data_IF_992458174408
#
_entry.id   IF_992458174408
#
_cell.length_a   1.000
_cell.length_b   1.000
_cell.length_c   1.000
_cell.angle_alpha   90.00
_cell.angle_beta   90.00
_cell.angle_gamma   90.00
#
_symmetry.space_group_name_H-M   'P 1'
#
loop_
_entity.id
_entity.type
_entity.pdbx_description
1 polymer ?
#
# COMPACT_ATOMS: atom_id res chain seq x y z
N UNK A 1 20.39 -17.83 -11.55
CA UNK A 1 20.45 -17.17 -9.66
C UNK A 1 19.78 -15.45 -10.26
N UNK A 2 18.56 -15.00 -9.88
CA UNK A 2 18.41 -14.07 -10.07
C UNK A 2 18.72 -12.64 -9.37
N UNK A 3 19.78 -11.98 -10.33
CA UNK A 3 20.45 -10.71 -9.46
C UNK A 3 19.44 -9.35 -9.03
N UNK A 4 18.04 -9.69 -10.00
CA UNK A 4 16.98 -8.85 -9.92
C UNK A 4 16.28 -8.91 -8.40
N UNK A 5 16.32 -7.44 -7.92
CA UNK A 5 14.80 -7.40 -6.56
C UNK A 5 14.19 -6.20 -6.38
N UNK A 6 12.96 -6.18 -6.14
CA UNK A 6 11.94 -5.67 -6.32
C UNK A 6 11.63 -5.98 -4.48
N UNK A 7 12.07 -4.83 -3.96
CA UNK A 7 11.24 -4.66 -3.10
C UNK A 7 10.71 -3.38 -2.07
N UNK A 8 10.31 -2.76 -1.46
CA UNK A 8 9.33 -2.41 -1.07
C UNK A 8 9.12 -2.19 0.24
N UNK A 9 9.43 -1.31 1.18
CA UNK A 9 9.35 -0.52 2.78
C UNK A 9 8.14 0.06 2.86
N UNK A 10 7.67 0.81 3.60
CA UNK A 10 6.52 1.75 3.57
C UNK A 10 5.76 1.72 5.08
N UNK A 11 5.83 2.78 5.83
CA UNK A 11 5.38 3.19 7.02
C UNK A 11 4.41 4.12 6.83
N UNK A 12 2.94 4.16 7.01
CA UNK A 12 1.76 4.63 6.87
C UNK A 12 1.03 4.56 7.70
N UNK A 13 -0.21 5.72 6.99
CA UNK A 13 -1.76 5.07 7.59
C UNK A 13 -2.64 4.91 6.38
N UNK A 14 -3.17 3.36 6.69
CA UNK A 14 -4.12 3.13 5.57
C UNK A 14 -5.15 3.85 5.58
N UNK A 15 -5.86 3.34 4.44
CA UNK A 15 -7.43 3.62 4.70
C UNK A 15 -7.93 2.31 4.52
N UNK A 16 -9.44 2.17 5.12
CA UNK A 16 -10.14 0.78 5.59
C UNK A 16 -9.80 -0.03 4.47
N UNK A 17 -9.71 -1.20 4.59
CA UNK A 17 -8.94 -2.05 3.60
C UNK A 17 -10.60 -2.83 2.99
N UNK A 18 -10.62 -3.03 1.76
CA UNK A 18 -11.20 -3.66 1.27
C UNK A 18 -11.64 -4.91 0.38
N UNK A 19 -11.98 -5.79 1.09
CA UNK A 19 -12.03 -7.10 0.53
C UNK A 19 -13.03 -7.44 -0.93
N UNK A 20 -12.26 -7.92 -1.59
CA UNK A 20 -12.91 -8.57 -3.10
C UNK A 20 -12.93 -10.08 -2.99
N UNK A 21 -14.22 -11.26 -2.37
CA UNK A 21 -14.15 -12.61 -1.67
C UNK A 21 -14.07 -13.21 -3.34
N UNK A 22 -14.28 -12.51 -4.65
CA UNK A 22 -14.41 -13.51 -5.08
C UNK A 22 -12.95 -13.94 -5.85
N UNK A 23 -11.95 -12.84 -5.92
CA UNK A 23 -10.88 -12.32 -5.79
C UNK A 23 -9.52 -13.07 -5.18
N UNK A 24 -10.41 -13.15 -3.60
CA UNK A 24 -9.43 -13.41 -2.68
C UNK A 24 -8.40 -12.47 -2.66
N UNK A 25 -8.76 -11.14 -2.64
CA UNK A 25 -7.82 -9.89 -2.91
C UNK A 25 -8.50 -9.18 -2.06
N UNK A 26 -7.39 -8.04 -1.28
CA UNK A 26 -7.63 -6.92 -0.44
C UNK A 26 -6.81 -5.94 -0.88
N UNK A 27 -8.08 -4.50 -0.95
CA UNK A 27 -6.93 -3.55 -1.15
C UNK A 27 -7.39 -2.15 -0.39
N UNK A 28 -6.11 -1.62 -0.38
CA UNK A 28 -6.06 -0.31 0.63
C UNK A 28 -5.42 0.97 0.07
N UNK A 29 -4.99 2.18 0.48
CA UNK A 29 -4.51 3.11 -0.04
C UNK A 29 -3.76 3.45 1.39
N UNK A 30 -2.35 3.53 0.98
CA UNK A 30 -1.06 4.20 2.56
C UNK A 30 -0.89 5.34 1.78
N UNK A 31 -1.15 6.09 2.81
CA UNK A 31 -0.98 7.54 2.93
C UNK A 31 0.58 7.84 3.69
N UNK A 32 1.85 8.32 2.77
CA UNK A 32 2.75 8.48 3.84
C UNK A 32 3.51 9.64 3.59
N UNK A 33 3.28 10.62 4.70
CA UNK A 33 4.02 11.76 4.83
C UNK A 33 5.43 11.66 4.68
N UNK A 34 6.21 12.47 4.12
CA UNK A 34 7.08 12.69 4.39
C UNK A 34 7.86 14.26 4.32
N UNK A 35 9.21 14.89 4.81
CA UNK A 35 9.09 16.06 5.30
C UNK A 35 10.73 16.14 3.86
N UNK A 36 9.98 17.35 3.27
CA UNK A 36 10.98 17.81 1.68
C UNK A 36 11.49 19.01 2.65
N UNK A 37 12.91 18.89 2.75
CA UNK A 37 13.82 19.96 2.64
C UNK A 37 14.29 20.66 1.25
N UNK A 38 13.57 21.99 1.32
CA UNK A 38 13.65 22.65 -0.22
C UNK A 38 13.96 24.40 -0.19
N UNK A 39 15.28 24.67 -0.37
CA UNK A 39 15.93 26.42 -0.04
C UNK A 39 15.39 26.57 1.73
N UNK A 40 15.85 25.64 2.59
CA UNK A 40 15.74 25.89 3.92
C UNK A 40 14.09 26.06 4.33
N UNK A 41 13.26 25.37 3.69
CA UNK A 41 12.15 25.35 3.97
C UNK A 41 11.65 23.63 4.39
N UNK A 42 10.77 23.60 5.21
CA UNK A 42 10.64 22.41 5.81
C UNK A 42 9.10 22.45 5.38
N UNK A 43 8.44 21.67 3.97
CA UNK A 43 7.11 21.49 4.50
C UNK A 43 6.58 20.01 4.19
N UNK A 44 5.67 19.24 5.08
CA UNK A 44 5.35 17.73 4.71
C UNK A 44 4.46 17.80 3.26
N UNK A 45 4.84 16.84 2.86
CA UNK A 45 4.02 16.26 1.72
C UNK A 45 3.79 15.08 2.29
N UNK A 46 2.32 14.68 1.71
CA UNK A 46 1.56 13.49 1.71
C UNK A 46 1.36 12.99 0.30
N UNK A 47 1.99 11.30 0.04
CA UNK A 47 2.07 10.72 -1.36
C UNK A 47 1.08 9.76 -0.92
N UNK A 48 0.12 8.98 -1.17
CA UNK A 48 -0.68 7.89 -1.69
C UNK A 48 -0.58 6.83 -2.78
N UNK A 49 -0.54 5.69 -1.71
CA UNK A 49 -0.19 4.58 -2.46
C UNK A 49 -1.06 3.25 -2.68
N UNK A 50 -1.20 2.87 -3.94
CA UNK A 50 -2.62 1.72 -3.65
C UNK A 50 -1.65 0.68 -3.81
N UNK A 51 -2.68 -0.36 -2.39
CA UNK A 51 -1.39 -1.57 -1.88
C UNK A 51 -3.02 -2.73 -2.55
N UNK A 52 -2.33 -3.69 -2.69
CA UNK A 52 -3.10 -4.95 -2.59
C UNK A 52 -2.46 -6.36 -1.94
N UNK A 53 -3.61 -6.86 -1.54
CA UNK A 53 -2.67 -8.22 -1.05
C UNK A 53 -3.74 -9.43 -1.40
N UNK A 54 -3.28 -10.57 -1.60
CA UNK A 54 -3.79 -11.65 -2.42
C UNK A 54 -3.66 -12.65 -1.32
N UNK A 55 -4.93 -13.47 -1.59
CA UNK A 55 -5.01 -14.52 -0.81
C UNK A 55 -4.57 -14.67 1.05
N UNK A 56 -4.03 -15.70 1.52
CA UNK A 56 -4.24 -15.38 3.30
C UNK A 56 -3.52 -13.99 3.57
N UNK A 57 -2.77 -12.92 2.86
CA UNK A 57 -2.34 -11.83 2.95
C UNK A 57 -3.54 -10.90 3.35
N UNK A 58 -4.77 -11.15 2.04
CA UNK A 58 -5.81 -10.47 1.92
C UNK A 58 -6.55 -10.67 3.33
N UNK A 59 -6.42 -12.15 3.66
CA UNK A 59 -7.28 -11.78 4.68
C UNK A 59 -6.76 -11.67 6.20
N UNK A 60 -5.54 -11.37 6.43
CA UNK A 60 -4.67 -10.89 7.42
C UNK A 60 -4.60 -9.15 6.93
N UNK A 61 -4.75 -8.72 6.35
CA UNK A 61 -5.07 -7.12 6.35
C UNK A 61 -6.49 -7.19 6.38
N UNK A 62 -7.47 -6.95 6.23
CA UNK A 62 -8.67 -7.01 6.55
C UNK A 62 -8.87 -7.07 7.91
N UNK A 63 -8.03 -8.31 8.39
CA UNK A 63 -8.56 -8.27 10.00
C UNK A 63 -7.62 -7.57 10.57
N UNK A 64 -6.56 -7.55 9.91
CA UNK A 64 -5.76 -6.53 11.21
C UNK A 64 -5.26 -5.08 11.05
N UNK A 65 -5.60 -4.86 9.46
CA UNK A 65 -5.33 -3.32 9.13
C UNK A 65 -6.62 -2.10 9.30
N UNK A 66 -6.15 -1.31 10.32
CA UNK A 66 -7.62 -0.36 10.89
C UNK A 66 -6.78 0.98 10.01
N UNK A 67 -7.75 1.51 9.60
CA UNK A 67 -7.79 3.00 9.17
C UNK A 67 -7.59 3.99 10.09
N UNK A 68 -6.52 4.71 9.58
CA UNK A 68 -5.64 5.97 10.01
C UNK A 68 -4.54 5.06 11.52
N UNK A 69 -4.37 4.06 11.39
CA UNK A 69 -3.16 3.45 12.03
C UNK A 69 -2.04 3.08 11.60
N UNK A 70 -0.75 3.97 12.19
CA UNK A 70 0.41 3.87 11.71
C UNK A 70 0.82 2.13 11.57
N UNK A 71 1.35 1.29 10.15
CA UNK A 71 1.93 0.75 10.64
C UNK A 71 2.74 0.43 9.38
N UNK A 72 3.60 -0.47 9.17
CA UNK A 72 4.58 -1.09 8.07
C UNK A 72 4.14 -1.44 7.31
N UNK A 73 4.44 -1.87 5.66
CA UNK A 73 4.53 -2.79 4.78
C UNK A 73 5.57 -3.13 4.12
N UNK A 74 5.65 -4.41 4.07
CA UNK A 74 6.62 -4.73 3.07
C UNK A 74 6.23 -5.71 1.61
N UNK A 75 6.50 -5.90 0.73
CA UNK A 75 6.00 -6.30 -0.90
C UNK A 75 7.31 -5.61 -1.38
N UNK A 76 6.27 -5.65 -2.99
CA UNK A 76 6.86 -5.36 -3.70
C UNK A 76 5.99 -4.41 -5.03
N UNK A 77 6.51 -3.93 -5.94
CA UNK A 77 6.26 -2.73 -6.64
C UNK A 77 5.66 -3.87 -8.17
N UNK A 78 4.23 -3.88 -8.23
CA UNK A 78 3.75 -3.95 -9.94
C UNK A 78 3.21 -3.10 -10.55
N UNK A 79 3.62 -3.29 -11.87
CA UNK A 79 3.24 -2.25 -12.76
C UNK A 79 2.63 -2.91 -14.53
N UNK A 80 1.32 -2.46 -14.24
CA UNK A 80 0.74 -3.25 -15.60
C UNK A 80 0.32 -2.36 -16.23
N UNK A 81 0.01 -2.33 -17.64
CA UNK A 81 -0.68 -1.88 -18.68
C UNK A 81 -2.33 -2.47 -18.89
N UNK A 82 -2.99 -1.42 -19.06
CA UNK A 82 -4.21 -1.82 -19.34
C UNK A 82 -4.96 -1.39 -20.00
N UNK A 83 -5.99 -1.22 -21.26
CA UNK A 83 -7.16 -0.39 -22.50
C UNK A 83 -7.87 0.02 -21.66
N UNK A 84 -8.17 0.93 -21.51
CA UNK A 84 -9.68 1.76 -21.65
C UNK A 84 -10.78 1.47 -22.37
N UNK A 85 -11.78 1.85 -22.98
CA UNK A 85 -12.69 1.37 -23.61
C UNK A 85 -12.79 2.40 -24.74
N UNK A 86 -12.04 3.54 -25.13
CA UNK A 86 -11.36 4.19 -26.17
C UNK A 86 -10.49 3.26 -26.71
N UNK A 87 -9.53 2.23 -26.06
CA UNK A 87 -8.65 1.71 -26.81
C UNK A 87 -7.26 2.38 -26.32
N UNK A 88 -7.14 3.75 -25.31
CA UNK A 88 -5.99 4.44 -25.08
C UNK A 88 -5.32 3.34 -23.90
N UNK A 89 -4.10 3.23 -23.79
CA UNK A 89 -3.23 2.40 -23.27
C UNK A 89 -2.80 3.04 -21.78
N UNK A 90 -3.64 2.37 -20.44
CA UNK A 90 -2.68 3.25 -19.32
C UNK A 90 -1.80 2.10 -18.28
N UNK A 91 -1.66 2.72 -18.00
CA UNK A 91 -0.27 2.03 -16.87
C UNK A 91 -0.99 2.28 -15.66
N UNK A 92 -0.99 0.80 -14.72
CA UNK A 92 -1.66 1.13 -13.07
C UNK A 92 -0.41 0.02 -12.50
N UNK A 93 -0.02 1.52 -11.16
CA UNK A 93 1.50 1.00 -10.42
C UNK A 93 0.79 0.79 -8.62
N UNK A 94 1.00 -0.48 -8.36
CA UNK A 94 0.24 -0.86 -7.06
C UNK A 94 1.66 -1.46 -6.46
N UNK A 95 1.42 -1.59 -4.97
CA UNK A 95 2.40 -2.47 -4.33
C UNK A 95 1.54 -3.70 -3.42
N UNK A 96 2.33 -4.91 -3.90
CA UNK A 96 1.37 -6.35 -3.98
C UNK A 96 2.03 -6.15 -2.32
N UNK A 97 1.44 -6.24 -1.55
CA UNK A 97 1.75 -6.46 0.31
C UNK A 97 2.00 -8.18 0.59
N UNK A 98 2.96 -8.15 1.57
CA UNK A 98 3.41 -9.96 1.24
C UNK A 98 3.30 -10.05 3.18
N UNK A 99 3.70 -8.80 3.69
CA UNK A 99 3.69 -8.64 5.23
C UNK A 99 3.48 -7.26 5.81
N UNK A 100 2.64 -7.23 6.95
CA UNK A 100 2.21 -5.89 7.55
C UNK A 100 2.89 -6.00 8.96
N UNK A 101 3.22 -4.94 9.60
CA UNK A 101 3.74 -4.99 10.91
C UNK A 101 2.69 -3.61 11.78
N UNK A 102 2.02 -3.74 12.40
CA UNK A 102 1.32 -3.00 13.10
C UNK A 102 2.32 -2.13 14.10
N UNK A 103 2.41 -0.97 14.12
CA UNK A 103 3.23 -0.09 14.74
C UNK A 103 2.60 0.80 15.92
N UNK A 104 1.11 1.15 15.63
CA UNK A 104 0.16 1.80 16.36
C UNK A 104 -0.41 0.65 17.27
N UNK A 105 -0.83 0.06 18.02
CA UNK A 105 -1.71 -0.52 18.49
C UNK A 105 -3.25 -0.03 18.85
N UNK A 106 -4.36 -0.79 18.81
CA UNK A 106 -5.31 -0.02 18.66
C UNK A 106 -5.43 0.36 20.57
N UNK A 107 -6.15 1.79 20.21
CA UNK A 107 -5.74 2.19 21.86
C UNK A 107 -7.00 1.60 22.58
N UNK A 108 -6.68 1.34 23.60
CA UNK A 108 -7.38 0.77 24.80
C UNK A 108 -8.65 2.35 25.27
N UNK A 109 -9.70 1.81 25.38
CA UNK A 109 -10.50 3.00 25.70
C UNK A 109 -10.90 3.93 25.80
#
# INVERSE_FOLDING_TARGET
MSTMRNSVMMIGRPTKPVMNSEENKASFKLAVSESQKSGGCCAPRTFTFDCVANGETAKRVVKKVEEGRLLAIDGSLRCYDYQDRVGDTHTHTEIEVFEIFLIETAKEG
#
